data_IF_223636300176
#
_entry.id   IF_223636300176
#
_cell.length_a   1.000
_cell.length_b   1.000
_cell.length_c   1.000
_cell.angle_alpha   90.00
_cell.angle_beta   90.00
_cell.angle_gamma   90.00
#
_symmetry.space_group_name_H-M   'P 1'
#
loop_
_entity.id
_entity.type
_entity.pdbx_description
1 polymer ?
#
# COMPACT_ATOMS: atom_id res chain seq x y z
N UNK A 1 0.49 -8.93 -10.90
CA UNK A 1 0.15 -7.80 -10.27
C UNK A 1 -1.82 -8.29 -10.42
N UNK A 2 -2.09 -7.40 -9.06
CA UNK A 2 -3.64 -7.87 -8.79
C UNK A 2 -4.39 -6.08 -9.31
N UNK A 3 -3.41 -5.43 -9.41
CA UNK A 3 -4.06 -3.78 -9.63
C UNK A 3 -4.61 -3.11 -8.92
N UNK A 4 -4.91 -1.62 -9.18
CA UNK A 4 -5.93 -1.12 -8.22
C UNK A 4 -7.42 -1.42 -8.21
N UNK A 5 -8.02 -1.70 -6.83
CA UNK A 5 -9.28 -2.05 -6.80
C UNK A 5 -10.09 -1.11 -6.24
N UNK A 6 -11.56 -1.03 -6.14
CA UNK A 6 -12.27 -0.11 -5.63
C UNK A 6 -13.57 -1.59 -4.98
N UNK A 7 -13.35 -0.85 -3.22
CA UNK A 7 -14.09 -1.78 -2.72
C UNK A 7 -14.75 -1.24 -1.15
N UNK A 8 -16.08 -1.40 -0.97
CA UNK A 8 -16.53 -0.90 0.30
C UNK A 8 -16.05 -0.98 1.43
N UNK A 9 -15.00 -1.04 1.40
CA UNK A 9 -14.32 -1.48 3.18
C UNK A 9 -14.65 -0.06 4.23
N UNK A 10 -14.87 -0.08 5.31
CA UNK A 10 -15.04 1.08 6.38
C UNK A 10 -13.74 2.06 6.82
N UNK A 11 -12.38 1.31 6.21
CA UNK A 11 -11.47 2.41 6.34
C UNK A 11 -11.49 2.76 5.26
N UNK A 12 -11.93 2.73 3.78
CA UNK A 12 -11.52 3.51 2.71
C UNK A 12 -12.62 4.86 2.74
N UNK A 13 -14.60 4.07 3.20
CA UNK A 13 -15.37 4.85 3.07
C UNK A 13 -15.05 5.75 4.28
N UNK A 14 -14.86 5.79 5.45
CA UNK A 14 -15.53 6.59 6.96
C UNK A 14 -13.47 7.30 7.50
N UNK A 15 -13.91 7.64 6.01
CA UNK A 15 -11.81 8.70 6.76
C UNK A 15 -11.91 10.45 5.69
N UNK A 16 -11.30 11.27 6.37
CA UNK A 16 -11.49 12.44 5.98
C UNK A 16 -10.11 12.73 4.89
N UNK A 17 -8.99 11.77 4.98
CA UNK A 17 -8.08 12.16 3.74
C UNK A 17 -8.13 10.66 3.31
N UNK A 18 -7.10 11.08 1.95
CA UNK A 18 -6.85 9.87 1.42
C UNK A 18 -6.38 8.89 1.97
N UNK A 19 -6.36 7.48 1.08
CA UNK A 19 -6.69 6.12 1.87
C UNK A 19 -6.30 4.91 0.92
N UNK A 20 -5.30 3.85 1.48
CA UNK A 20 -5.31 2.73 0.62
C UNK A 20 -5.79 1.64 2.06
N UNK A 21 -5.88 0.29 1.08
CA UNK A 21 -5.64 -0.51 1.53
C UNK A 21 -4.53 -1.53 0.81
N UNK A 22 -3.22 -1.64 1.48
CA UNK A 22 -2.78 -2.65 0.49
C UNK A 22 -2.80 -4.06 0.83
N UNK A 23 -3.57 -5.03 0.08
CA UNK A 23 -2.96 -6.39 0.44
C UNK A 23 -1.52 -7.02 -0.07
N UNK A 24 -0.50 -6.90 0.48
CA UNK A 24 1.32 -7.11 0.26
C UNK A 24 1.23 -8.77 0.33
N UNK A 25 0.35 -9.08 0.49
CA UNK A 25 0.64 -11.05 0.78
C UNK A 25 -0.60 -11.81 1.15
N UNK A 26 -0.52 -13.25 0.55
CA UNK A 26 -1.83 -14.03 0.91
C UNK A 26 -1.27 -14.94 1.78
N UNK A 27 -1.38 -14.86 3.07
CA UNK A 27 -1.33 -16.48 4.38
C UNK A 27 -1.81 -17.06 3.87
N UNK A 28 -2.78 -17.12 2.98
CA UNK A 28 -4.00 -18.51 2.64
C UNK A 28 -2.70 -19.42 1.29
N UNK A 29 -1.58 -19.00 0.74
CA UNK A 29 -0.89 -19.09 0.43
C UNK A 29 0.61 -19.50 0.92
N UNK A 30 0.74 -20.80 1.14
CA UNK A 30 2.15 -21.40 1.80
C UNK A 30 3.32 -20.52 1.19
N UNK A 31 3.67 -20.33 0.09
CA UNK A 31 4.98 -19.78 -0.18
C UNK A 31 4.68 -18.01 -0.03
N UNK A 32 3.68 -17.27 -0.71
CA UNK A 32 3.64 -15.95 0.61
C UNK A 32 3.68 -15.75 1.88
N UNK A 33 3.09 -16.26 2.49
CA UNK A 33 3.14 -16.64 4.34
C UNK A 33 4.71 -16.67 4.46
N UNK A 34 5.17 -17.80 4.28
CA UNK A 34 6.62 -17.96 4.07
C UNK A 34 7.32 -16.68 3.51
N UNK A 35 6.88 -15.72 2.27
CA UNK A 35 8.07 -14.64 2.25
C UNK A 35 7.51 -13.46 3.72
N UNK A 36 6.38 -13.89 3.99
CA UNK A 36 5.77 -12.85 4.87
C UNK A 36 6.68 -12.40 6.03
N UNK A 37 7.44 -13.72 6.26
CA UNK A 37 8.50 -14.37 7.54
C UNK A 37 9.64 -13.71 7.34
N UNK A 38 9.85 -12.97 6.13
CA UNK A 38 11.19 -12.44 5.94
C UNK A 38 11.23 -11.35 6.30
N UNK A 39 12.45 -10.84 6.89
CA UNK A 39 12.73 -9.50 6.94
C UNK A 39 13.06 -8.93 5.61
N UNK A 40 13.89 -9.30 4.77
CA UNK A 40 14.20 -9.14 3.17
C UNK A 40 12.82 -8.92 2.68
N UNK A 41 11.96 -9.43 2.65
CA UNK A 41 10.83 -9.24 2.23
C UNK A 41 9.85 -8.02 2.45
N UNK A 42 9.94 -8.15 3.99
CA UNK A 42 8.73 -6.59 4.09
C UNK A 42 9.91 -5.72 4.87
N UNK A 43 10.85 -5.81 4.84
CA UNK A 43 11.57 -4.54 4.19
C UNK A 43 11.31 -4.03 3.07
N UNK A 44 11.69 -4.80 2.32
CA UNK A 44 11.50 -4.56 0.47
C UNK A 44 9.98 -3.73 0.41
N UNK A 45 8.65 -4.11 1.26
CA UNK A 45 7.27 -3.91 1.44
C UNK A 45 7.52 -2.87 1.74
N UNK A 46 8.14 -2.04 3.00
CA UNK A 46 7.97 -0.72 3.46
C UNK A 46 8.67 0.34 2.60
N UNK A 47 9.97 -0.35 1.97
CA UNK A 47 10.35 0.43 1.48
C UNK A 47 9.46 1.33 -0.19
N UNK A 48 9.18 0.39 -0.95
CA UNK A 48 8.09 0.82 -2.09
C UNK A 48 7.22 1.42 -1.39
N UNK A 49 6.16 1.08 -0.24
CA UNK A 49 4.95 1.66 0.53
C UNK A 49 5.64 2.90 0.73
N UNK A 50 6.71 3.68 1.26
CA UNK A 50 7.37 4.71 1.70
C UNK A 50 7.37 5.58 0.24
N UNK A 51 8.23 4.83 -0.50
CA UNK A 51 8.33 5.75 -2.05
C UNK A 51 7.19 6.11 -2.48
N UNK A 52 6.01 5.08 -2.63
CA UNK A 52 4.65 5.27 -2.98
C UNK A 52 4.15 6.38 -2.24
N UNK A 53 4.04 6.62 -0.88
CA UNK A 53 3.54 8.03 -0.40
C UNK A 53 4.38 9.33 -1.26
N UNK A 54 5.88 9.28 -0.66
CA UNK A 54 6.42 10.26 -1.25
C UNK A 54 5.76 10.84 -2.78
N UNK A 55 6.36 9.98 -3.39
CA UNK A 55 5.67 10.03 -4.93
C UNK A 55 4.09 11.23 -4.82
N UNK A 56 3.24 10.58 -4.14
CA UNK A 56 1.81 10.77 -3.54
C UNK A 56 1.87 12.57 -3.31
N UNK A 57 2.42 12.51 -2.22
CA UNK A 57 2.77 14.00 -1.57
C UNK A 57 3.47 14.75 -2.67
N UNK A 58 4.43 14.47 -3.26
CA UNK A 58 5.26 15.30 -4.19
C UNK A 58 4.27 16.03 -4.94
N UNK A 59 3.61 14.96 -5.53
CA UNK A 59 2.77 15.06 -6.66
C UNK A 59 1.58 15.89 -6.07
N UNK A 60 1.09 16.04 -4.97
CA UNK A 60 -0.21 16.45 -4.35
C UNK A 60 0.32 18.24 -4.12
N UNK A 61 1.21 18.62 -3.87
CA UNK A 61 1.87 20.16 -3.74
C UNK A 61 1.34 21.03 -5.00
N UNK A 62 0.49 21.78 -4.46
CA UNK A 62 -0.34 22.63 -5.31
C UNK A 62 0.62 23.39 -6.35
N UNK A 63 0.62 23.80 -7.45
CA UNK A 63 1.58 24.61 -8.02
C UNK A 63 0.92 25.95 -7.55
N UNK A 64 2.07 26.39 -7.41
CA UNK A 64 1.28 28.41 -6.43
C UNK A 64 1.43 28.97 -8.09
N UNK A 65 -0.21 29.49 -8.04
CA UNK A 65 -0.54 30.15 -8.92
C UNK A 65 -0.39 31.86 -7.95
#
# INVERSE_FOLDING_TARGET
DHGVKTAPFYVLRFTSMPSILAEIAYISNSDEEDLLRTTRFTTRVAEALMDGIKSFLSSAKPSTR
#
